data_IF_941254783173
#
_entry.id   IF_941254783173
#
_cell.length_a   1.000
_cell.length_b   1.000
_cell.length_c   1.000
_cell.angle_alpha   90.00
_cell.angle_beta   90.00
_cell.angle_gamma   90.00
#
_symmetry.space_group_name_H-M   'P 1'
#
loop_
_entity.id
_entity.type
_entity.pdbx_description
1 polymer ?
#
# COMPACT_ATOMS: atom_id res chain seq x y z
N UNK A 1 15.33 -3.79 6.58
CA UNK A 1 13.87 -3.17 6.27
C UNK A 1 14.35 -2.20 7.21
N UNK A 2 13.70 -0.91 7.31
CA UNK A 2 13.68 0.37 8.32
C UNK A 2 12.42 -0.03 8.72
N UNK A 3 11.71 0.13 9.58
CA UNK A 3 9.98 0.22 9.61
C UNK A 3 9.85 1.56 9.53
N UNK A 4 9.15 2.16 8.65
CA UNK A 4 8.43 3.07 8.83
C UNK A 4 7.91 3.92 9.46
N UNK A 5 7.79 5.08 10.13
CA UNK A 5 7.04 4.98 10.92
C UNK A 5 4.95 5.52 10.24
N UNK A 6 4.61 4.77 11.17
CA UNK A 6 2.96 5.01 10.82
C UNK A 6 2.59 6.43 11.65
N UNK A 7 1.91 7.35 11.14
CA UNK A 7 1.32 8.91 12.07
C UNK A 7 0.00 7.93 12.61
N UNK A 8 -0.59 8.95 13.28
CA UNK A 8 -1.85 8.74 13.98
C UNK A 8 -3.06 9.22 12.85
N UNK A 9 -2.79 9.91 11.94
CA UNK A 9 -3.53 10.11 11.06
C UNK A 9 -3.61 8.79 9.81
N UNK A 10 -2.64 8.35 9.29
CA UNK A 10 -2.54 6.77 8.68
C UNK A 10 -2.93 5.79 9.51
N UNK A 11 -2.94 5.74 11.04
CA UNK A 11 -3.26 4.62 11.77
C UNK A 11 -5.25 4.74 11.82
N UNK A 12 -5.53 5.71 12.06
CA UNK A 12 -6.89 5.68 11.90
C UNK A 12 -7.53 5.78 10.83
N UNK A 13 -6.63 6.18 9.90
CA UNK A 13 -7.40 6.00 8.01
C UNK A 13 -7.48 4.49 7.52
N UNK A 14 -6.51 3.77 8.51
CA UNK A 14 -6.59 2.45 7.73
C UNK A 14 -7.58 1.63 8.90
N UNK A 15 -7.86 2.26 10.16
CA UNK A 15 -8.90 1.05 10.62
C UNK A 15 -10.08 1.38 10.14
N UNK A 16 -10.58 2.94 9.48
CA UNK A 16 -11.48 3.01 9.28
C UNK A 16 -12.06 2.56 7.85
N UNK A 17 -10.61 2.13 6.98
CA UNK A 17 -11.16 1.10 5.70
C UNK A 17 -10.73 -0.08 5.81
N UNK A 18 -10.84 -0.73 7.25
CA UNK A 18 -10.63 -2.26 7.24
C UNK A 18 -8.89 -2.60 6.66
N UNK A 19 -8.01 -1.88 6.64
CA UNK A 19 -6.71 -2.17 5.86
C UNK A 19 -6.06 -3.21 6.65
N UNK A 20 -5.70 -4.48 6.56
CA UNK A 20 -4.86 -5.00 7.12
C UNK A 20 -3.33 -4.51 7.31
N UNK A 21 -2.95 -4.74 8.26
CA UNK A 21 -1.04 -4.50 8.41
C UNK A 21 -0.70 -5.11 7.79
N UNK A 22 -0.97 -6.57 7.11
CA UNK A 22 -0.08 -7.52 6.32
C UNK A 22 -0.13 -6.94 4.58
N UNK A 23 -1.37 -5.92 4.01
CA UNK A 23 -1.51 -5.38 3.26
C UNK A 23 -0.55 -4.07 3.06
N UNK A 24 -0.70 -3.45 4.02
CA UNK A 24 0.33 -2.25 4.29
C UNK A 24 1.67 -2.68 4.33
N UNK A 25 2.59 -4.03 4.59
CA UNK A 25 3.60 -4.27 4.61
C UNK A 25 4.01 -4.81 3.39
N UNK A 26 3.39 -5.82 2.91
CA UNK A 26 3.11 -6.57 0.86
C UNK A 26 3.26 -5.37 0.24
N UNK A 27 2.50 -4.03 0.49
CA UNK A 27 2.43 -2.90 0.00
C UNK A 27 3.86 -1.97 -0.30
N UNK A 28 4.72 -1.83 0.97
CA UNK A 28 5.82 -1.14 1.17
C UNK A 28 7.00 -2.12 0.89
N UNK A 29 6.68 -3.36 0.88
CA UNK A 29 7.93 -4.42 0.38
C UNK A 29 7.84 -4.48 -0.98
N UNK A 30 6.58 -4.61 -1.52
CA UNK A 30 6.45 -4.96 -3.15
C UNK A 30 5.57 -4.43 -4.02
N UNK A 31 5.39 -2.90 -3.29
CA UNK A 31 4.72 -1.70 -3.56
C UNK A 31 5.93 -1.25 -4.81
N UNK A 32 5.12 -0.58 -5.92
CA UNK A 32 5.90 0.56 -6.72
C UNK A 32 5.71 2.05 -6.31
N UNK A 33 7.09 2.34 -5.99
CA UNK A 33 7.12 3.76 -5.13
C UNK A 33 7.40 4.79 -6.56
N UNK A 34 6.31 5.67 -6.36
CA UNK A 34 6.68 7.21 -7.28
C UNK A 34 7.04 8.12 -6.64
N UNK A 35 8.19 8.72 -6.36
CA UNK A 35 8.67 10.10 -6.13
C UNK A 35 7.70 10.95 -6.58
N UNK A 36 6.95 11.69 -5.98
CA UNK A 36 5.85 12.47 -6.68
C UNK A 36 6.91 14.30 -6.35
N UNK A 37 7.37 15.09 -7.57
CA UNK A 37 7.72 16.00 -7.33
C UNK A 37 7.25 17.33 -6.22
N UNK A 38 6.29 17.16 -5.35
CA UNK A 38 5.92 17.66 -4.18
C UNK A 38 6.53 17.17 -2.66
N UNK A 39 7.66 16.80 -3.04
CA UNK A 39 7.83 15.87 -1.40
C UNK A 39 7.07 14.74 -0.68
N UNK A 40 6.76 13.50 -1.75
CA UNK A 40 5.38 12.76 -1.13
C UNK A 40 5.58 11.69 -1.91
N UNK A 41 6.24 10.63 -1.49
CA UNK A 41 6.59 9.26 -1.91
C UNK A 41 4.81 8.54 -1.98
N UNK A 42 4.50 7.85 -3.44
CA UNK A 42 3.43 7.15 -3.58
C UNK A 42 3.46 5.75 -3.95
N UNK A 43 3.18 5.10 -2.61
CA UNK A 43 3.32 3.27 -3.37
C UNK A 43 2.05 3.13 -3.21
N UNK A 44 1.74 2.26 -4.78
CA UNK A 44 0.74 1.36 -4.93
C UNK A 44 1.17 -0.15 -5.66
N UNK A 45 0.25 -1.34 -5.27
CA UNK A 45 0.51 -2.59 -5.74
C UNK A 45 0.07 -2.15 -7.53
N UNK A 46 1.71 -2.30 -8.38
CA UNK A 46 1.15 -2.48 -9.69
C UNK A 46 0.98 -3.94 -10.13
N UNK A 47 1.20 -4.36 -11.47
CA UNK A 47 0.99 -5.41 -12.13
C UNK A 47 2.23 -6.55 -11.73
N UNK A 48 3.48 -5.88 -11.63
CA UNK A 48 4.47 -6.77 -10.62
C UNK A 48 4.51 -7.48 -9.79
N UNK A 49 3.80 -6.09 -8.73
CA UNK A 49 4.14 -6.13 -7.20
C UNK A 49 2.63 -7.52 -6.92
N UNK A 50 1.52 -7.61 -7.79
CA UNK A 50 0.59 -8.51 -7.68
C UNK A 50 0.98 -9.87 -8.39
N UNK A 51 1.83 -9.68 -8.86
CA UNK A 51 2.31 -11.09 -9.67
C UNK A 51 3.73 -11.56 -8.99
N UNK A 52 3.99 -10.93 -8.08
CA UNK A 52 4.91 -11.27 -7.01
C UNK A 52 4.43 -12.08 -5.83
N UNK A 53 3.37 -11.77 -5.49
CA UNK A 53 2.33 -11.97 -4.04
C UNK A 53 1.79 -12.99 -4.56
N UNK A 54 1.23 -13.74 -5.94
CA UNK A 54 0.73 -14.36 -6.11
C UNK A 54 1.56 -15.84 -6.42
N UNK A 55 2.62 -15.45 -6.42
CA UNK A 55 3.38 -16.24 -6.57
C UNK A 55 4.17 -16.87 -5.09
N UNK A 56 3.96 -15.70 -4.06
CA UNK A 56 4.60 -16.08 -2.49
C UNK A 56 3.30 -16.68 -1.99
N UNK A 57 2.33 -16.29 -1.85
CA UNK A 57 1.16 -16.62 -1.26
C UNK A 57 0.52 -17.78 -1.79
N UNK A 58 -0.06 -18.62 -1.17
CA UNK A 58 -1.07 -19.53 -1.47
C UNK A 58 -2.72 -19.10 -2.16
N UNK A 59 -2.81 -19.71 -2.69
CA UNK A 59 -4.32 -19.14 -3.59
C UNK A 59 -5.41 -18.92 -3.12
N UNK A 60 -5.84 -19.52 -1.71
CA UNK A 60 -6.79 -18.96 -0.81
C UNK A 60 -6.42 -17.46 -0.19
N UNK A 61 -5.23 -17.79 0.02
CA UNK A 61 -5.02 -16.39 0.93
C UNK A 61 -4.67 -15.31 -0.02
N UNK A 62 -4.37 -15.50 -1.26
CA UNK A 62 -4.53 -14.15 -2.40
C UNK A 62 -5.49 -14.12 -2.66
N UNK A 63 -6.27 -14.97 -3.32
CA UNK A 63 -8.11 -14.29 -3.26
C UNK A 63 -8.62 -13.13 -1.96
N UNK A 64 -8.31 -13.74 -0.88
CA UNK A 64 -8.67 -12.88 0.06
C UNK A 64 -8.31 -11.48 -0.01
N UNK A 65 -6.89 -10.92 -0.35
CA UNK A 65 -5.98 -10.06 -0.42
C UNK A 65 -6.14 -8.98 -1.83
N UNK A 66 -6.69 -9.95 -2.53
CA UNK A 66 -7.35 -9.36 -3.96
C UNK A 66 -7.81 -8.19 -3.67
N UNK A 67 -8.84 -8.32 -3.13
CA UNK A 67 -9.83 -7.37 -3.43
C UNK A 67 -9.30 -5.92 -2.53
N UNK A 68 -8.02 -6.08 -1.73
CA UNK A 68 -7.49 -5.02 -0.52
C UNK A 68 -6.00 -4.78 -1.71
N UNK A 69 -5.75 -5.79 -2.61
CA UNK A 69 -4.52 -5.17 -3.13
C UNK A 69 -4.40 -4.10 -4.54
N UNK A 70 -6.08 -3.24 -3.87
CA UNK A 70 -6.32 -1.64 -4.66
C UNK A 70 -5.97 -0.87 -3.88
N UNK A 71 -4.60 -0.67 -2.58
CA UNK A 71 -4.35 -0.03 -1.22
C UNK A 71 -3.05 0.90 -2.00
N UNK A 72 -3.27 1.59 -1.73
CA UNK A 72 -2.21 2.34 -1.85
C UNK A 72 -1.73 3.40 -0.60
N UNK A 73 -0.66 4.09 -0.39
CA UNK A 73 0.34 4.59 0.39
C UNK A 73 0.93 5.90 0.03
N UNK A 74 0.66 6.47 1.22
CA UNK A 74 1.68 8.32 1.01
C UNK A 74 2.87 8.36 1.90
N UNK A 75 4.22 8.30 2.25
CA UNK A 75 4.97 8.18 2.28
C UNK A 75 5.64 9.92 2.34
N UNK A 76 5.74 10.66 3.49
CA UNK A 76 6.55 11.68 3.45
C UNK A 76 7.55 11.77 3.15
N UNK A 77 8.86 12.71 2.84
CA UNK A 77 9.97 12.45 2.76
C UNK A 77 11.06 12.24 3.84
N UNK A 78 10.27 11.81 5.47
CA UNK A 78 10.47 11.77 6.51
C UNK A 78 10.64 10.31 6.61
N UNK A 79 9.95 9.33 5.35
CA UNK A 79 9.76 8.24 5.64
C UNK A 79 8.54 7.71 6.29
N UNK A 80 7.59 8.76 6.80
CA UNK A 80 6.27 8.93 7.57
C UNK A 80 5.49 8.17 7.02
N UNK A 81 4.56 6.71 6.70
CA UNK A 81 2.97 7.23 6.41
C UNK A 81 2.23 7.91 6.79
N UNK A 82 2.06 8.89 5.56
CA UNK A 82 0.95 9.99 6.14
C UNK A 82 -0.68 9.24 5.75
N UNK A 83 -1.03 8.65 4.82
CA UNK A 83 -1.87 8.30 4.47
C UNK A 83 -2.17 6.90 3.75
N UNK A 84 -3.19 6.21 4.20
CA UNK A 84 -3.48 4.30 3.98
C UNK A 84 -4.80 5.14 3.16
N UNK A 85 -5.09 3.85 2.04
CA UNK A 85 -6.50 4.30 1.13
C UNK A 85 -6.97 3.15 0.55
N UNK A 86 -7.46 2.78 -0.23
CA UNK A 86 -8.36 1.98 -1.29
C UNK A 86 -8.20 2.63 -2.20
N UNK A 87 -8.09 2.48 -3.80
CA UNK A 87 -8.00 3.08 -4.65
C UNK A 87 -9.41 2.52 -5.64
N UNK A 88 -10.67 3.40 -5.41
CA UNK A 88 -11.66 2.46 -5.71
C UNK A 88 -11.97 3.64 -7.37
N UNK A 89 -11.33 3.91 -7.77
CA UNK A 89 -11.41 4.38 -9.17
C UNK A 89 -9.81 4.46 -10.20
N UNK A 90 -10.35 4.22 -11.65
CA UNK A 90 -9.29 3.97 -12.12
C UNK A 90 -8.64 5.86 -12.36
N UNK A 91 -7.28 5.94 -12.13
CA UNK A 91 -7.06 7.11 -12.38
C UNK A 91 -7.46 7.48 -14.33
N UNK A 92 -8.47 7.85 -14.33
CA UNK A 92 -7.69 7.91 -16.19
C UNK A 92 -7.37 9.58 -16.16
N UNK A 93 -5.77 9.61 -16.94
CA UNK A 93 -5.46 10.59 -17.52
C UNK A 93 -6.17 10.50 -19.00
#
# INVERSE_FOLDING_TARGET
>A
MMPLTMTDHARVRRQQRAIPPEVLDYLLDYGHWAHEARGADIVWFDQRARAQLKRQLPAPQYRALEAKLKAYAVVDTDGAIVTVGYRHRRINH
#
